data_IF_522024921369
#
_entry.id   IF_522024921369
#
_cell.length_a   1.000
_cell.length_b   1.000
_cell.length_c   1.000
_cell.angle_alpha   90.00
_cell.angle_beta   90.00
_cell.angle_gamma   90.00
#
_symmetry.space_group_name_H-M   'P 1'
#
loop_
_entity.id
_entity.type
_entity.pdbx_description
1 polymer ?
#
# COMPACT_ATOMS: atom_id res chain seq x y z
N UNK A 1 15.21 5.89 -10.52
CA UNK A 1 16.53 4.70 -9.71
C UNK A 1 15.99 4.17 -8.11
N UNK A 2 16.31 5.27 -7.57
CA UNK A 2 16.18 5.42 -6.08
C UNK A 2 14.46 4.82 -5.71
N UNK A 3 13.43 4.90 -6.60
CA UNK A 3 12.18 4.99 -6.01
C UNK A 3 11.70 3.68 -6.23
N UNK A 4 12.39 2.71 -7.26
CA UNK A 4 12.07 1.32 -7.12
C UNK A 4 12.38 0.62 -6.18
N UNK A 5 13.62 0.93 -5.65
CA UNK A 5 14.03 0.02 -4.64
C UNK A 5 13.46 0.21 -3.48
N UNK A 6 12.92 1.28 -3.37
CA UNK A 6 11.93 1.90 -1.78
C UNK A 6 10.52 1.02 -1.72
N UNK A 7 10.30 1.20 -2.91
CA UNK A 7 8.74 0.37 -2.86
C UNK A 7 9.12 -1.67 -2.55
N UNK A 8 9.91 -1.79 -3.71
CA UNK A 8 10.41 -3.46 -3.27
C UNK A 8 10.91 -3.41 -1.69
N UNK A 9 11.25 -2.68 -1.00
CA UNK A 9 11.72 -2.74 0.77
C UNK A 9 10.61 -2.75 1.59
N UNK A 10 9.28 -1.62 0.66
CA UNK A 10 7.82 -1.75 1.62
C UNK A 10 7.44 -3.30 1.38
N UNK A 11 7.63 -3.64 0.01
CA UNK A 11 6.44 -4.75 -0.37
C UNK A 11 7.44 -6.39 1.07
N UNK A 12 8.79 -6.04 0.90
CA UNK A 12 9.85 -7.19 1.82
C UNK A 12 8.93 -7.21 3.13
N UNK A 13 8.88 -5.34 3.61
CA UNK A 13 8.78 -5.54 5.38
C UNK A 13 6.96 -5.71 4.96
N UNK A 14 6.52 -5.50 4.31
CA UNK A 14 4.86 -6.12 4.03
C UNK A 14 4.68 -7.60 4.54
N UNK A 15 5.39 -7.82 3.57
CA UNK A 15 5.70 -9.67 3.54
C UNK A 15 5.68 -10.62 4.57
N UNK A 16 6.54 -9.85 5.62
CA UNK A 16 7.17 -10.25 6.95
C UNK A 16 6.45 -9.92 7.82
N UNK A 17 4.98 -8.66 7.85
CA UNK A 17 4.34 -8.50 8.91
C UNK A 17 3.64 -9.88 9.12
N UNK A 18 2.80 -9.51 10.38
CA UNK A 18 2.10 -11.17 10.71
C UNK A 18 0.69 -10.62 10.14
N UNK A 19 -0.09 -11.91 10.10
CA UNK A 19 -1.04 -12.17 9.92
C UNK A 19 -2.00 -13.54 10.31
N UNK A 20 -3.00 -13.13 10.53
CA UNK A 20 -3.85 -14.14 11.51
C UNK A 20 -4.47 -15.17 10.23
N UNK A 21 -4.01 -16.41 10.58
CA UNK A 21 -4.35 -17.67 10.05
C UNK A 21 -5.38 -18.53 10.52
N UNK A 22 -6.60 -18.69 9.37
CA UNK A 22 -6.78 -19.70 10.65
C UNK A 22 -6.87 -21.20 10.17
N UNK A 23 -6.35 -21.98 10.94
CA UNK A 23 -5.88 -23.82 10.19
C UNK A 23 -7.10 -24.40 9.61
N UNK A 24 -6.92 -24.70 8.37
CA UNK A 24 -8.22 -25.43 7.99
C UNK A 24 -7.67 -26.56 7.76
N UNK A 25 -6.60 -27.25 8.22
CA UNK A 25 -6.03 -29.05 8.43
C UNK A 25 -4.89 -28.73 9.45
N UNK A 26 -4.84 -29.66 10.12
CA UNK A 26 -3.37 -29.81 10.63
C UNK A 26 -2.07 -29.43 10.31
N UNK A 27 -1.44 -28.61 10.80
CA UNK A 27 0.16 -27.94 10.00
C UNK A 27 1.27 -28.50 10.87
N UNK A 28 2.11 -29.29 10.50
CA UNK A 28 3.31 -29.16 11.26
C UNK A 28 4.86 -28.60 10.17
N UNK A 29 5.25 -27.62 10.29
CA UNK A 29 6.02 -27.05 9.32
C UNK A 29 7.32 -27.05 9.90
N UNK A 30 8.86 -27.28 9.83
CA UNK A 30 9.43 -27.18 10.84
C UNK A 30 10.82 -27.14 9.81
N UNK A 31 11.67 -25.97 9.77
CA UNK A 31 12.94 -25.35 9.26
C UNK A 31 13.79 -24.89 10.14
N UNK A 32 14.70 -24.71 10.07
CA UNK A 32 16.04 -24.71 10.68
C UNK A 32 15.76 -23.89 12.36
N UNK A 33 15.15 -22.03 11.38
CA UNK A 33 14.99 -21.38 12.33
C UNK A 33 13.26 -21.04 12.68
N UNK A 34 12.42 -21.82 12.06
CA UNK A 34 10.93 -21.72 11.98
C UNK A 34 10.05 -22.91 12.05
N UNK A 35 9.49 -22.93 13.20
CA UNK A 35 8.43 -23.89 13.72
C UNK A 35 6.88 -23.33 13.35
N UNK A 36 5.83 -24.33 12.11
CA UNK A 36 4.15 -23.39 12.39
C UNK A 36 4.01 -24.62 12.73
N UNK A 37 3.81 -24.70 13.63
CA UNK A 37 2.60 -26.07 13.97
C UNK A 37 0.73 -25.79 14.38
N UNK A 38 0.28 -26.53 14.25
CA UNK A 38 -1.28 -26.21 14.66
C UNK A 38 -2.30 -27.34 14.34
N UNK A 39 -3.02 -27.39 14.76
CA UNK A 39 -4.12 -28.14 14.76
C UNK A 39 -5.35 -27.68 13.96
N UNK A 40 -6.01 -27.89 12.91
CA UNK A 40 -7.88 -27.73 12.46
C UNK A 40 -8.44 -26.75 13.33
N UNK A 41 -8.79 -25.46 12.87
CA UNK A 41 -9.64 -24.52 13.50
C UNK A 41 -8.99 -23.59 14.56
N UNK A 42 -7.54 -24.22 14.56
CA UNK A 42 -6.68 -23.23 15.59
C UNK A 42 -5.98 -21.88 14.80
N UNK A 43 -6.07 -20.51 15.32
CA UNK A 43 -5.72 -19.23 14.53
C UNK A 43 -4.41 -19.14 14.87
N UNK A 44 -3.45 -19.07 14.15
CA UNK A 44 -1.82 -18.60 14.71
C UNK A 44 -1.19 -17.52 13.67
N UNK A 45 -0.34 -16.47 14.24
CA UNK A 45 -0.13 -15.64 13.45
C UNK A 45 1.19 -15.85 13.03
N UNK A 46 1.44 -15.82 11.39
CA UNK A 46 2.43 -16.12 10.71
C UNK A 46 3.19 -15.12 10.25
N UNK A 47 3.78 -14.43 9.40
CA UNK A 47 4.32 -13.90 8.67
C UNK A 47 3.64 -13.95 7.33
N UNK A 48 3.24 -12.82 6.37
CA UNK A 48 2.22 -13.09 5.22
C UNK A 48 2.66 -14.02 4.38
N UNK A 49 3.99 -13.76 3.92
CA UNK A 49 4.61 -14.68 2.67
C UNK A 49 3.77 -15.66 2.96
N UNK A 50 4.04 -16.86 4.06
CA UNK A 50 3.52 -17.93 4.83
C UNK A 50 2.58 -18.28 4.80
N UNK A 51 1.78 -17.07 5.47
CA UNK A 51 -0.26 -17.08 5.39
C UNK A 51 -0.32 -17.47 3.68
N UNK A 52 0.06 -16.82 2.96
CA UNK A 52 -0.32 -16.26 1.32
C UNK A 52 0.12 -18.52 0.87
N UNK A 53 1.16 -18.91 1.19
CA UNK A 53 1.84 -20.07 0.79
C UNK A 53 0.31 -21.06 1.85
N UNK A 54 0.33 -21.32 2.88
CA UNK A 54 -0.64 -21.79 3.50
C UNK A 54 -2.22 -22.11 2.84
N UNK A 55 -2.84 -20.37 2.13
CA UNK A 55 -3.91 -20.29 1.88
C UNK A 55 -4.25 -20.94 0.17
N UNK A 56 -3.17 -20.91 0.01
CA UNK A 56 -2.66 -21.05 -1.80
C UNK A 56 -3.32 -22.90 -1.76
N UNK A 57 -2.68 -23.23 -0.66
CA UNK A 57 -2.23 -24.93 -0.58
C UNK A 57 -3.97 -25.40 0.17
N UNK A 58 -4.81 -24.04 0.48
CA UNK A 58 -6.05 -24.87 1.47
C UNK A 58 -5.91 -25.36 2.36
N UNK A 59 -4.77 -24.76 3.20
CA UNK A 59 -4.13 -25.29 4.50
C UNK A 59 -4.83 -23.89 5.65
N UNK A 60 -4.89 -23.03 5.49
CA UNK A 60 -5.13 -21.79 6.07
C UNK A 60 -6.24 -20.77 5.46
N UNK A 61 -6.76 -19.81 6.17
CA UNK A 61 -7.76 -18.86 5.72
C UNK A 61 -7.17 -17.61 6.07
N UNK A 62 -6.76 -16.74 5.40
CA UNK A 62 -5.75 -15.45 6.05
C UNK A 62 -7.00 -14.40 6.30
N UNK A 63 -6.81 -13.82 7.64
CA UNK A 63 -7.94 -12.73 8.12
C UNK A 63 -7.00 -11.54 7.80
N UNK A 64 -7.33 -11.01 6.20
CA UNK A 64 -6.38 -10.09 5.74
C UNK A 64 -7.64 -8.47 5.76
N UNK A 65 -7.42 -7.41 6.06
CA UNK A 65 -7.86 -6.90 5.75
C UNK A 65 -9.09 -6.71 4.44
N UNK A 66 -10.09 -6.03 4.05
CA UNK A 66 -10.60 -5.42 2.78
C UNK A 66 -10.38 -4.23 2.18
N UNK A 67 -8.67 -4.26 1.19
CA UNK A 67 -8.35 -3.20 0.82
C UNK A 67 -9.35 -2.84 -0.47
N UNK A 68 -10.27 -3.69 -1.15
CA UNK A 68 -11.02 -3.05 -1.99
C UNK A 68 -11.91 -2.46 -1.85
N UNK A 69 -12.65 -2.67 -0.37
CA UNK A 69 -13.31 -1.53 0.69
C UNK A 69 -12.99 -0.88 1.00
N UNK A 70 -11.94 -0.64 1.46
CA UNK A 70 -10.59 0.52 2.00
C UNK A 70 -10.51 1.33 0.44
N UNK A 71 -10.19 0.69 -0.64
CA UNK A 71 -9.79 1.34 -1.82
C UNK A 71 -11.77 2.14 -1.83
N UNK A 72 -12.58 1.96 -2.32
CA UNK A 72 -13.89 2.89 -2.36
C UNK A 72 -14.18 3.57 -1.45
N UNK A 73 -13.82 3.41 -0.25
CA UNK A 73 -13.92 4.48 1.23
C UNK A 73 -12.72 5.78 0.69
N UNK A 74 -11.78 5.12 0.23
CA UNK A 74 -10.96 6.46 0.40
C UNK A 74 -10.84 6.78 -0.92
N UNK A 75 -12.04 6.38 -1.97
CA UNK A 75 -12.05 7.24 -3.59
C UNK A 75 -13.51 8.48 -2.68
N UNK A 76 -14.68 7.98 -2.10
CA UNK A 76 -15.68 8.68 -1.92
C UNK A 76 -14.95 9.76 -0.72
N UNK A 77 -14.01 9.24 0.39
CA UNK A 77 -13.34 10.33 0.88
C UNK A 77 -12.55 11.71 0.00
N UNK A 78 -11.83 10.95 -0.87
CA UNK A 78 -10.83 11.78 -1.24
C UNK A 78 -11.98 13.42 -2.28
N UNK A 79 -12.64 12.29 -2.83
CA UNK A 79 -14.36 13.17 -2.97
C UNK A 79 -14.76 14.32 -2.31
N UNK A 80 -14.77 14.13 -1.41
CA UNK A 80 -15.00 15.15 -0.09
C UNK A 80 -14.47 16.30 0.04
N UNK A 81 -13.03 15.74 0.10
CA UNK A 81 -12.08 16.80 0.68
C UNK A 81 -11.47 17.57 -0.61
N UNK A 82 -11.16 19.03 -0.52
CA UNK A 82 -10.70 20.38 -0.92
C UNK A 82 -9.89 19.93 -1.87
N UNK A 83 -9.41 21.01 -3.17
CA UNK A 83 -9.03 21.02 -4.03
C UNK A 83 -7.22 20.66 -3.15
N UNK A 84 -7.16 21.31 -2.05
CA UNK A 84 -5.73 21.71 -1.74
C UNK A 84 -5.47 20.61 -0.25
N UNK A 85 -6.61 19.88 0.04
CA UNK A 85 -6.63 19.05 1.02
C UNK A 85 -6.45 17.64 0.53
N UNK A 86 -5.88 16.87 0.92
CA UNK A 86 -5.94 15.00 1.01
C UNK A 86 -6.55 14.22 1.86
N UNK A 87 -7.56 13.33 1.72
CA UNK A 87 -7.77 12.34 2.95
C UNK A 87 -6.87 11.77 3.03
N UNK A 88 -6.58 11.00 4.32
CA UNK A 88 -5.79 10.09 5.08
C UNK A 88 -5.89 8.91 4.42
N UNK A 89 -4.67 8.78 3.68
CA UNK A 89 -4.90 6.88 3.14
C UNK A 89 -3.34 6.26 3.70
N UNK A 90 -3.70 5.16 3.88
CA UNK A 90 -2.55 4.26 4.44
C UNK A 90 -1.34 4.06 4.06
N UNK A 91 -0.05 4.38 4.57
CA UNK A 91 0.85 4.40 4.33
C UNK A 91 1.29 2.87 3.07
N UNK A 92 0.67 2.29 3.58
CA UNK A 92 1.21 0.77 2.52
C UNK A 92 -0.01 0.59 1.81
N UNK A 93 -0.96 1.43 1.97
CA UNK A 93 -2.74 1.20 0.76
C UNK A 93 -1.89 0.05 -0.89
N UNK A 94 -1.54 0.96 -1.59
CA UNK A 94 -1.32 0.49 -3.39
C UNK A 94 -0.89 -0.70 -2.85
N UNK A 95 0.63 -0.99 -1.98
CA UNK A 95 1.04 -2.45 -1.75
C UNK A 95 -0.16 -3.41 -1.54
N UNK A 96 -0.61 -3.26 -0.64
CA UNK A 96 -1.86 -4.28 -0.22
C UNK A 96 -2.85 -4.34 -1.33
N UNK A 97 -3.38 -3.44 -1.85
CA UNK A 97 -4.18 -2.99 -2.72
C UNK A 97 -3.66 -4.14 -3.80
N UNK A 98 -2.51 -3.98 -4.30
CA UNK A 98 -1.70 -4.89 -5.23
C UNK A 98 -1.50 -6.53 -5.13
N UNK A 99 -1.17 -6.58 -4.00
CA UNK A 99 -1.37 -7.92 -3.49
C UNK A 99 -2.34 -8.50 -3.62
N UNK A 100 -3.78 -8.23 -2.70
CA UNK A 100 -5.00 -8.46 -2.69
C UNK A 100 -5.41 -8.80 -4.61
N UNK A 101 -4.82 -7.81 -5.60
CA UNK A 101 -5.61 -7.87 -6.69
C UNK A 101 -4.72 -9.35 -8.07
N UNK A 102 -4.04 -9.78 -7.35
CA UNK A 102 -2.99 -10.80 -7.75
C UNK A 102 -4.00 -12.24 -7.06
N UNK A 103 -4.62 -11.99 -6.29
CA UNK A 103 -5.48 -13.07 -6.37
C UNK A 103 -7.54 -13.23 -6.78
N UNK A 104 -7.47 -12.19 -7.66
CA UNK A 104 -8.55 -11.75 -8.07
C UNK A 104 -8.88 -12.46 -9.75
N UNK A 105 -10.00 -12.54 -10.23
CA UNK A 105 -10.10 -13.12 -11.27
C UNK A 105 -10.27 -12.21 -12.39
N UNK A 106 -9.67 -12.05 -13.58
CA UNK A 106 -9.44 -10.88 -14.30
C UNK A 106 -10.37 -9.40 -14.65
N UNK A 107 -11.55 -9.78 -14.90
CA UNK A 107 -12.85 -9.01 -14.93
C UNK A 107 -12.94 -8.60 -13.49
N UNK A 108 -12.74 -8.97 -12.15
CA UNK A 108 -12.96 -8.23 -11.06
C UNK A 108 -11.77 -7.51 -10.52
N UNK A 109 -10.66 -7.93 -11.58
CA UNK A 109 -9.37 -7.44 -11.23
C UNK A 109 -9.30 -5.93 -11.98
N UNK A 110 -9.86 -5.68 -13.32
CA UNK A 110 -10.43 -4.57 -13.71
C UNK A 110 -11.21 -3.88 -13.67
N UNK A 111 -12.03 -3.80 -12.67
CA UNK A 111 -13.00 -3.18 -12.31
C UNK A 111 -12.03 -2.37 -10.95
N UNK A 112 -11.36 -3.23 -10.22
CA UNK A 112 -10.61 -3.11 -8.94
C UNK A 112 -9.61 -1.85 -9.89
N UNK A 113 -8.92 -2.19 -10.64
CA UNK A 113 -7.87 -0.98 -11.16
C UNK A 113 -8.58 0.41 -11.80
N UNK A 114 -10.01 -0.04 -12.23
CA UNK A 114 -10.43 1.15 -12.82
C UNK A 114 -10.56 2.30 -12.02
N UNK A 115 -11.01 1.79 -10.43
CA UNK A 115 -11.22 2.52 -9.07
C UNK A 115 -10.14 3.22 -8.47
N UNK A 116 -8.88 2.40 -8.76
CA UNK A 116 -7.23 2.25 -8.20
C UNK A 116 -6.90 4.02 -9.01
N UNK A 117 -6.96 3.62 -10.33
CA UNK A 117 -6.58 5.07 -11.49
C UNK A 117 -7.42 5.94 -11.15
N UNK A 118 -8.85 6.01 -11.04
CA UNK A 118 -9.64 7.23 -10.75
C UNK A 118 -9.07 7.95 -9.23
N UNK A 119 -8.83 6.93 -7.82
CA UNK A 119 -8.14 7.52 -7.25
C UNK A 119 -7.00 8.31 -7.44
N UNK A 120 -5.97 7.15 -8.15
CA UNK A 120 -4.66 7.96 -8.23
C UNK A 120 -4.88 9.30 -9.34
N UNK A 121 -5.82 9.08 -9.94
CA UNK A 121 -5.70 10.60 -11.00
C UNK A 121 -6.30 12.50 -9.82
N UNK A 122 -7.44 11.49 -9.23
CA UNK A 122 -7.91 12.81 -8.17
C UNK A 122 -6.33 13.18 -7.35
N UNK A 123 -6.14 11.95 -6.46
CA UNK A 123 -4.45 12.55 -5.53
C UNK A 123 -3.90 13.51 -6.33
N UNK A 124 -2.92 12.76 -7.27
CA UNK A 124 -2.04 13.02 -7.70
C UNK A 124 -1.92 14.61 -8.15
N UNK A 125 -3.42 15.02 -8.71
CA UNK A 125 -3.71 16.42 -8.84
C UNK A 125 -3.34 17.51 -7.97
N UNK A 126 -3.42 16.73 -6.74
CA UNK A 126 -3.40 17.80 -5.40
C UNK A 126 -2.34 17.48 -5.00
N UNK A 127 -1.76 16.60 -4.90
CA UNK A 127 -0.17 16.43 -4.90
C UNK A 127 0.65 17.31 -5.27
N UNK A 128 0.40 17.67 -7.03
CA UNK A 128 1.26 18.35 -7.14
C UNK A 128 1.00 19.40 -6.76
N UNK A 129 0.10 20.36 -6.65
CA UNK A 129 -0.49 21.21 -5.85
C UNK A 129 0.49 21.77 -4.74
N UNK A 130 0.41 20.67 -3.60
CA UNK A 130 0.91 20.81 -2.76
C UNK A 130 2.22 20.93 -2.42
N UNK A 131 2.68 20.16 -3.23
CA UNK A 131 4.00 20.06 -3.83
C UNK A 131 4.98 21.53 -4.18
N UNK A 132 4.01 21.88 -4.81
CA UNK A 132 4.58 23.03 -5.43
C UNK A 132 4.43 24.25 -4.50
N UNK A 133 3.48 24.78 -3.44
CA UNK A 133 3.11 25.13 -2.59
C UNK A 133 4.11 25.31 -1.17
N UNK A 134 4.32 23.96 -1.16
CA UNK A 134 4.65 23.55 0.91
C UNK A 134 6.11 22.55 0.34
N UNK A 135 6.74 22.29 1.34
CA UNK A 135 7.62 21.29 1.53
C UNK A 135 6.90 20.44 2.70
N UNK A 136 7.30 18.63 1.98
CA UNK A 136 6.86 18.01 2.75
C UNK A 136 6.75 18.21 4.29
N UNK A 137 5.54 18.20 4.98
CA UNK A 137 5.31 18.26 6.37
C UNK A 137 5.29 17.07 7.14
N UNK A 138 4.71 17.07 8.62
CA UNK A 138 4.81 15.96 9.19
C UNK A 138 2.95 15.43 8.73
N UNK A 139 2.10 16.15 8.86
CA UNK A 139 0.89 16.16 8.68
C UNK A 139 0.57 15.78 7.48
N UNK A 140 0.58 15.93 5.96
CA UNK A 140 1.46 15.63 4.81
C UNK A 140 0.94 14.01 4.75
N UNK A 141 2.59 14.06 5.37
CA UNK A 141 3.32 12.64 5.28
C UNK A 141 2.56 11.24 6.24
N UNK A 142 1.43 11.91 6.94
CA UNK A 142 0.39 10.95 7.44
C UNK A 142 -0.77 10.69 6.21
N UNK A 143 -0.79 11.55 5.60
CA UNK A 143 -1.98 11.15 4.34
C UNK A 143 -1.39 10.68 3.53
N UNK A 144 -0.56 10.60 3.01
CA UNK A 144 0.13 9.53 1.86
C UNK A 144 0.64 8.35 1.81
N UNK A 145 0.05 7.65 1.14
CA UNK A 145 1.18 6.27 0.49
C UNK A 145 3.00 6.82 0.05
N UNK A 146 3.25 5.72 0.43
CA UNK A 146 4.88 5.56 0.12
C UNK A 146 5.14 5.77 -1.28
N UNK A 147 4.41 5.25 -2.03
CA UNK A 147 4.46 5.76 -3.78
C UNK A 147 4.31 7.56 -3.81
N UNK A 148 3.08 8.11 -3.24
CA UNK A 148 2.05 9.14 -3.52
C UNK A 148 3.72 10.31 -2.87
N UNK A 149 4.19 9.63 -1.64
CA UNK A 149 5.49 10.49 -0.54
C UNK A 149 6.65 10.44 -2.08
N UNK A 150 7.19 9.65 -2.55
CA UNK A 150 8.06 9.58 -3.19
C UNK A 150 7.87 10.65 -4.20
N UNK A 151 6.43 10.48 -4.65
CA UNK A 151 6.58 11.19 -5.99
C UNK A 151 6.11 13.19 -5.28
N UNK A 152 5.95 12.85 -4.11
CA UNK A 152 5.76 14.34 -3.55
C UNK A 152 7.37 15.23 -3.68
N UNK A 153 7.97 14.43 -2.96
CA UNK A 153 9.56 14.77 -2.55
C UNK A 153 9.61 15.10 -3.95
N UNK A 154 10.02 14.31 -4.92
CA UNK A 154 10.32 14.60 -6.10
C UNK A 154 9.77 15.56 -7.00
N UNK A 155 8.81 15.94 -6.95
CA UNK A 155 8.24 17.36 -7.38
C UNK A 155 9.07 18.46 -6.45
N UNK A 156 8.98 18.44 -5.32
CA UNK A 156 9.78 19.39 -4.52
C UNK A 156 11.29 19.66 -4.91
N UNK A 157 12.15 18.25 -5.28
CA UNK A 157 13.46 18.47 -5.58
C UNK A 157 14.03 19.51 -6.77
N UNK A 158 12.65 18.86 -7.56
CA UNK A 158 12.44 19.18 -8.83
C UNK A 158 12.62 20.88 -9.45
N UNK A 159 11.29 21.49 -8.57
CA UNK A 159 10.65 23.08 -8.11
C UNK A 159 12.29 23.66 -7.66
N UNK A 160 12.90 22.96 -6.68
CA UNK A 160 14.09 23.95 -6.29
C UNK A 160 15.45 23.88 -7.06
N UNK A 161 15.24 22.85 -8.12
CA UNK A 161 16.31 22.96 -9.02
C UNK A 161 15.67 23.42 -10.54
N UNK A 162 14.24 23.80 -10.30
CA UNK A 162 13.94 24.82 -11.39
C UNK A 162 14.33 26.16 -11.36
N UNK A 163 14.04 26.59 -9.57
CA UNK A 163 13.96 27.80 -9.33
C UNK A 163 15.59 28.30 -9.14
N UNK A 164 16.23 27.07 -8.86
CA UNK A 164 17.92 27.93 -9.17
C UNK A 164 18.50 27.99 -10.70
N UNK A 165 17.69 27.21 -11.68
CA UNK A 165 17.90 27.45 -13.01
C UNK A 165 17.87 28.62 -13.74
N UNK A 166 16.50 29.14 -13.30
CA UNK A 166 15.50 30.54 -13.63
C UNK A 166 16.58 31.44 -13.16
N UNK A 167 17.02 31.78 -11.88
CA UNK A 167 17.57 32.37 -11.02
C UNK A 167 16.51 32.97 -10.15
N UNK A 168 15.44 32.14 -10.01
CA UNK A 168 14.73 32.72 -8.63
C UNK A 168 14.79 32.39 -7.40
N UNK A 169 16.24 32.47 -7.16
CA UNK A 169 16.68 32.36 -5.45
C UNK A 169 16.34 33.71 -5.31
N UNK A 170 15.16 33.37 -3.44
CA UNK A 170 15.00 34.55 -2.70
C UNK A 170 16.26 34.84 -2.11
#
# INVERSE_FOLDING_TARGET
>A
MWADDIQELYKIGYSLDDVKATLQRNVNIRMDDAEVTGKVGEVINVPIWMGEILEKNKAATLDTPDTITELKQATVKEQMVGEYQLSTLDRLFYIRLQNQMRELRPRDRDGVESMMIGLFRMRRGKIVRLADSTKMTADIKKRISIEERTFFESINKEGELLKKRVGANE
#
